data_IF_666360064129
#
_entry.id   IF_666360064129
#
_cell.length_a   1.000
_cell.length_b   1.000
_cell.length_c   1.000
_cell.angle_alpha   90.00
_cell.angle_beta   90.00
_cell.angle_gamma   90.00
#
_symmetry.space_group_name_H-M   'P 1'
#
loop_
_entity.id
_entity.type
_entity.pdbx_description
1 polymer ?
#
# COMPACT_ATOMS: atom_id res chain seq x y z
N UNK A 1 -4.31 -18.88 7.69
CA UNK A 1 -5.32 -18.43 7.31
C UNK A 1 -6.57 -19.59 6.92
N UNK A 2 -6.93 -20.94 7.44
CA UNK A 2 -6.96 -21.75 7.55
C UNK A 2 -8.41 -21.47 6.42
N UNK A 3 -8.51 -21.73 4.99
CA UNK A 3 -10.06 -21.84 4.40
C UNK A 3 -9.89 -20.32 3.28
N UNK A 4 -9.58 -19.08 4.01
CA UNK A 4 -9.78 -18.29 3.00
C UNK A 4 -8.61 -17.71 2.32
N UNK A 5 -8.67 -18.01 0.42
CA UNK A 5 -7.78 -17.55 -0.29
C UNK A 5 -7.55 -15.93 -0.26
N UNK A 6 -6.28 -15.94 -0.37
CA UNK A 6 -5.93 -13.87 -0.09
C UNK A 6 -5.18 -13.53 -0.91
N UNK A 7 -6.05 -12.84 -1.91
CA UNK A 7 -5.21 -12.23 -3.21
C UNK A 7 -4.83 -10.68 -2.58
N UNK A 8 -3.02 -10.55 -2.44
CA UNK A 8 -2.48 -9.36 -2.03
C UNK A 8 -2.04 -8.48 -3.07
N UNK A 9 -1.97 -7.31 -3.24
CA UNK A 9 -2.34 -6.48 -4.29
C UNK A 9 -0.94 -5.21 -3.33
N UNK A 10 -0.40 -4.48 -4.23
CA UNK A 10 0.08 -3.93 -3.40
C UNK A 10 -0.37 -2.24 -4.48
N UNK A 11 -0.38 -1.30 -4.02
CA UNK A 11 -0.40 0.54 -4.19
C UNK A 11 0.82 0.46 -4.86
N UNK A 12 2.15 0.14 -5.00
CA UNK A 12 3.21 0.64 -5.30
C UNK A 12 2.89 0.36 -6.69
N UNK A 13 2.29 -0.45 -7.05
CA UNK A 13 2.02 -1.48 -8.47
C UNK A 13 1.58 -0.26 -9.10
N UNK A 14 0.62 0.91 -8.65
CA UNK A 14 0.35 1.99 -9.24
C UNK A 14 0.58 3.31 -9.61
N UNK A 15 2.05 3.49 -9.52
CA UNK A 15 2.58 4.46 -9.80
C UNK A 15 2.65 5.23 -11.15
N UNK A 16 2.50 6.10 -11.43
CA UNK A 16 2.37 6.71 -12.68
C UNK A 16 4.13 6.58 -13.07
N UNK A 17 3.92 6.15 -14.39
CA UNK A 17 5.72 5.61 -15.05
C UNK A 17 6.57 6.92 -15.55
N UNK A 18 6.17 8.02 -15.55
CA UNK A 18 6.37 9.25 -16.24
C UNK A 18 5.85 10.28 -14.77
N UNK A 19 6.20 9.41 -13.44
CA UNK A 19 5.99 10.77 -12.57
C UNK A 19 7.06 11.74 -12.16
N UNK A 20 6.79 13.46 -11.47
CA UNK A 20 7.98 14.05 -11.72
C UNK A 20 7.38 13.91 -10.51
N UNK A 21 9.01 14.04 -9.24
CA UNK A 21 8.62 14.06 -8.15
C UNK A 21 8.15 15.45 -7.53
N UNK A 22 7.16 15.19 -6.95
CA UNK A 22 6.57 16.44 -6.26
C UNK A 22 7.53 17.63 -5.16
N UNK A 23 7.41 18.85 -5.53
CA UNK A 23 8.46 19.65 -4.78
C UNK A 23 8.51 19.50 -2.98
N UNK A 24 7.76 19.58 -2.75
CA UNK A 24 7.59 18.84 -0.86
C UNK A 24 7.96 17.79 -0.26
N UNK A 25 7.25 16.79 -1.08
CA UNK A 25 7.25 15.23 -0.71
C UNK A 25 7.69 14.59 -1.72
N UNK A 26 8.42 14.66 -2.79
CA UNK A 26 9.25 14.05 -3.75
C UNK A 26 8.29 12.59 -4.36
N UNK A 27 8.61 11.61 -3.86
CA UNK A 27 7.76 10.60 -4.20
C UNK A 27 6.98 9.95 -3.43
N UNK A 28 6.76 10.21 -1.95
CA UNK A 28 6.05 10.44 -0.94
C UNK A 28 4.66 10.89 -0.63
N UNK A 29 3.98 11.05 -2.36
CA UNK A 29 2.63 11.93 -1.99
C UNK A 29 1.46 10.45 -2.80
N UNK A 30 -0.07 11.33 -2.89
CA UNK A 30 -0.60 10.31 -2.68
C UNK A 30 -0.75 10.77 -4.81
N UNK A 31 -0.69 12.14 -4.82
CA UNK A 31 -0.34 12.12 -6.53
C UNK A 31 0.48 11.17 -7.43
N UNK A 32 1.27 10.79 -6.91
CA UNK A 32 2.15 9.74 -7.63
C UNK A 32 1.23 8.26 -7.75
N UNK A 33 0.15 8.07 -7.35
CA UNK A 33 -0.59 7.39 -7.84
C UNK A 33 -1.81 7.34 -8.68
N UNK A 34 -1.72 6.43 -9.63
CA UNK A 34 -2.60 6.29 -10.50
C UNK A 34 -3.64 5.76 -9.83
N UNK A 35 -4.99 6.46 -9.42
CA UNK A 35 -6.14 6.03 -8.81
C UNK A 35 -6.85 5.70 -9.84
N UNK A 36 -7.16 5.63 -11.34
CA UNK A 36 -7.74 5.39 -11.90
C UNK A 36 -7.64 3.96 -12.68
N UNK A 37 -6.21 3.84 -12.48
CA UNK A 37 -5.88 2.75 -13.17
C UNK A 37 -5.99 1.47 -12.06
N UNK A 38 -5.86 1.81 -10.75
CA UNK A 38 -6.06 1.10 -9.19
C UNK A 38 -7.95 0.81 -9.23
N UNK A 39 -8.62 1.43 -9.02
CA UNK A 39 -10.11 1.34 -9.19
C UNK A 39 -10.31 0.35 -10.02
N UNK A 40 -10.06 0.80 -11.73
CA UNK A 40 -10.26 0.08 -12.46
C UNK A 40 -10.03 -1.44 -12.13
N UNK A 41 -8.91 -1.73 -11.87
CA UNK A 41 -8.81 -2.70 -11.73
C UNK A 41 -9.12 -3.58 -10.61
N UNK A 42 -9.30 -2.91 -9.57
CA UNK A 42 -10.00 -3.52 -8.25
C UNK A 42 -11.71 -3.39 -8.96
N UNK A 43 -12.19 -3.13 -9.53
CA UNK A 43 -13.66 -3.56 -9.88
C UNK A 43 -13.31 -4.69 -11.40
N UNK A 44 -12.42 -4.73 -11.60
CA UNK A 44 -12.11 -5.99 -12.77
C UNK A 44 -12.21 -7.14 -11.87
N UNK A 45 -11.33 -6.82 -10.81
CA UNK A 45 -11.27 -8.02 -9.37
C UNK A 45 -12.07 -8.64 -8.51
N UNK A 46 -13.14 -7.29 -7.97
CA UNK A 46 -14.15 -7.40 -7.78
C UNK A 46 -15.32 -8.86 -8.90
N UNK A 47 -15.09 -8.12 -9.89
CA UNK A 47 -16.12 -9.11 -10.79
C UNK A 47 -15.49 -10.10 -11.05
N UNK A 48 -14.53 -10.91 -10.90
CA UNK A 48 -13.91 -11.83 -11.24
C UNK A 48 -13.43 -12.04 -12.65
N UNK A 49 -13.39 -10.72 -13.18
CA UNK A 49 -12.98 -10.41 -14.63
C UNK A 49 -11.37 -10.27 -15.45
N UNK A 50 -10.41 -10.17 -13.91
CA UNK A 50 -9.12 -9.77 -14.34
C UNK A 50 -8.61 -11.08 -14.92
N UNK A 51 -7.97 -11.16 -15.67
CA UNK A 51 -6.79 -11.99 -16.07
C UNK A 51 -5.36 -11.65 -16.25
N UNK A 52 -5.37 -10.37 -15.60
CA UNK A 52 -3.44 -10.11 -15.55
C UNK A 52 -3.81 -9.28 -14.47
N UNK A 53 -2.42 -8.86 -13.56
CA UNK A 53 -2.40 -7.78 -12.94
C UNK A 53 -1.42 -6.53 -13.28
N UNK A 54 -1.39 -5.53 -13.16
CA UNK A 54 -0.87 -4.55 -13.13
C UNK A 54 0.75 -4.73 -12.31
N UNK A 55 2.12 -4.21 -12.79
CA UNK A 55 3.62 -4.39 -11.75
C UNK A 55 4.19 -2.56 -11.94
N UNK A 56 4.50 -2.68 -11.96
CA UNK A 56 5.86 -1.77 -11.45
C UNK A 56 6.96 -1.65 -10.75
N UNK A 57 7.71 -1.69 -12.06
CA UNK A 57 9.24 -1.47 -11.49
C UNK A 57 9.37 -0.09 -10.69
N UNK A 58 10.13 0.12 -9.69
CA UNK A 58 10.54 1.42 -9.02
C UNK A 58 12.16 1.52 -9.23
N UNK A 59 12.96 0.86 -10.38
CA UNK A 59 14.32 1.15 -10.74
C UNK A 59 14.01 1.71 -12.17
N UNK A 60 13.41 0.85 -12.76
CA UNK A 60 13.21 1.41 -14.07
C UNK A 60 12.05 1.96 -14.72
N UNK A 61 10.99 2.14 -13.39
CA UNK A 61 9.38 3.28 -13.80
C UNK A 61 8.78 2.31 -14.69
N UNK A 62 8.93 1.19 -15.37
CA UNK A 62 8.12 0.41 -16.08
C UNK A 62 7.29 -0.42 -15.65
N UNK A 63 5.95 -0.13 -16.43
CA UNK A 63 4.76 -0.62 -16.27
C UNK A 63 4.62 -2.17 -17.01
N UNK A 64 4.14 -3.05 -16.52
CA UNK A 64 3.59 -4.22 -17.25
C UNK A 64 2.62 -4.47 -16.83
N UNK A 65 2.11 -5.67 -17.79
CA UNK A 65 0.99 -6.63 -17.30
C UNK A 65 1.27 -8.00 -16.47
N UNK A 66 1.20 -8.68 -15.33
CA UNK A 66 1.38 -10.33 -15.46
C UNK A 66 0.42 -10.97 -15.23
N UNK A 67 0.35 -12.05 -16.28
CA UNK A 67 -0.95 -13.11 -16.20
C UNK A 67 -1.45 -13.41 -15.04
N UNK A 68 -2.73 -13.85 -14.77
CA UNK A 68 -3.44 -13.98 -13.56
C UNK A 68 -4.39 -14.64 -13.73
N UNK A 69 -4.07 -15.96 -12.75
CA UNK A 69 -5.46 -16.74 -12.62
C UNK A 69 -5.48 -17.52 -11.46
N UNK A 70 -5.61 -16.94 -10.20
CA UNK A 70 -5.84 -17.76 -9.20
C UNK A 70 -7.33 -17.13 -8.81
N UNK A 71 -7.61 -18.33 -7.84
CA UNK A 71 -8.91 -17.76 -7.30
C UNK A 71 -9.06 -16.78 -5.80
N UNK A 72 -9.54 -16.44 -4.99
CA UNK A 72 -9.75 -15.90 -3.99
C UNK A 72 -10.89 -15.34 -3.23
N UNK A 73 -10.85 -15.17 -1.98
CA UNK A 73 -11.82 -14.71 -1.61
C UNK A 73 -12.22 -13.47 -0.81
N UNK A 74 -10.32 -12.94 -0.68
CA UNK A 74 -10.35 -11.73 -0.01
C UNK A 74 -9.24 -10.97 -0.60
N UNK A 75 -9.57 -9.84 -1.45
CA UNK A 75 -8.43 -8.57 -1.88
C UNK A 75 -7.72 -7.86 -0.38
N UNK A 76 -6.35 -7.92 -0.35
CA UNK A 76 -5.83 -7.34 0.58
C UNK A 76 -4.71 -6.15 -0.06
N UNK A 77 -5.46 -4.97 -0.03
CA UNK A 77 -4.97 -4.08 -0.77
C UNK A 77 -3.38 -3.80 0.24
N UNK A 78 -2.46 -3.05 0.33
CA UNK A 78 -1.29 -2.98 0.97
C UNK A 78 -1.01 -1.64 0.27
N UNK A 79 -0.04 -0.39 0.75
CA UNK A 79 0.32 0.62 1.01
C UNK A 79 0.11 1.85 1.70
N UNK A 80 1.60 2.57 1.40
CA UNK A 80 1.30 4.16 1.98
C UNK A 80 0.43 5.57 1.33
N UNK A 81 0.36 5.10 -0.11
CA UNK A 81 -0.12 5.92 -0.76
C UNK A 81 -1.27 5.43 -2.03
N UNK A 82 -2.31 5.43 -1.85
CA UNK A 82 -3.30 4.56 -2.71
C UNK A 82 -4.46 4.27 -1.66
N UNK A 83 -5.17 4.06 -0.04
CA UNK A 83 -5.61 4.08 0.26
C UNK A 83 -6.66 5.26 0.63
N UNK A 84 -6.07 6.59 0.49
CA UNK A 84 -6.85 8.08 -0.10
C UNK A 84 -7.90 7.93 -1.10
N UNK A 85 -7.37 7.04 -2.40
CA UNK A 85 -7.86 6.60 -3.52
C UNK A 85 -9.53 6.22 -3.39
N UNK A 86 -9.51 5.41 -2.38
CA UNK A 86 -10.86 4.43 -1.84
C UNK A 86 -11.43 4.60 -1.12
N UNK A 87 -10.81 6.10 -0.25
CA UNK A 87 -12.16 6.76 0.88
C UNK A 87 -13.42 6.98 0.29
N UNK A 88 -14.20 6.56 0.95
CA UNK A 88 -15.81 6.92 -0.03
C UNK A 88 -16.18 5.33 -1.03
N UNK A 89 -15.48 4.61 -1.55
CA UNK A 89 -15.48 3.97 -2.05
C UNK A 89 -16.41 2.69 -2.10
N UNK A 90 -17.25 1.95 -2.89
CA UNK A 90 -18.24 1.22 -2.04
C UNK A 90 -17.38 -0.43 -2.40
N UNK A 91 -16.10 0.25 -2.96
CA UNK A 91 -15.07 -1.64 -3.13
C UNK A 91 -14.22 -1.51 -1.77
N UNK A 92 -14.27 -0.41 -1.42
CA UNK A 92 -13.54 -0.72 0.56
C UNK A 92 -14.39 -0.64 1.66
N UNK A 93 -14.51 -2.46 1.71
CA UNK A 93 -15.07 -3.12 2.80
C UNK A 93 -13.96 -2.55 3.88
N UNK A 94 -13.29 -2.69 4.17
CA UNK A 94 -12.84 -2.05 5.26
C UNK A 94 -10.89 -1.51 5.31
N UNK A 95 -10.90 -0.54 6.07
CA UNK A 95 -9.09 0.40 5.99
C UNK A 95 -8.98 -0.28 7.69
N UNK A 96 -7.74 -0.92 7.58
CA UNK A 96 -6.76 -0.71 8.45
C UNK A 96 -5.75 -0.11 8.55
N UNK A 97 -5.52 0.48 9.63
CA UNK A 97 -4.04 1.39 10.10
C UNK A 97 -3.18 0.65 10.96
N UNK A 98 -1.96 -0.23 10.22
CA UNK A 98 -1.11 -0.67 11.05
C UNK A 98 0.02 0.38 11.71
N UNK A 99 0.04 0.62 12.87
CA UNK A 99 0.89 1.41 13.55
C UNK A 99 2.37 0.60 14.12
N UNK A 100 3.43 1.03 13.51
CA UNK A 100 4.82 0.90 13.92
C UNK A 100 5.42 2.14 14.42
N UNK A 101 6.07 1.86 16.10
CA UNK A 101 7.05 3.10 15.93
C UNK A 101 7.78 4.05 15.04
N UNK A 102 7.83 4.88 14.91
CA UNK A 102 8.67 5.64 14.26
C UNK A 102 9.98 5.40 14.08
N UNK A 103 10.73 5.08 15.35
CA UNK A 103 12.14 4.66 15.06
C UNK A 103 12.83 3.29 14.22
N UNK A 104 11.36 2.48 14.92
CA UNK A 104 11.45 1.06 13.88
C UNK A 104 10.93 1.03 12.80
N UNK A 105 9.91 1.98 12.04
CA UNK A 105 9.71 2.10 10.48
C UNK A 105 10.76 2.73 10.10
N UNK A 106 11.59 4.05 10.53
CA UNK A 106 12.57 4.37 10.00
C UNK A 106 14.31 3.72 9.72
N UNK A 107 13.98 2.68 10.76
CA UNK A 107 15.39 1.90 10.90
C UNK A 107 14.89 0.68 9.70
N UNK A 108 13.32 0.42 9.42
CA UNK A 108 13.25 -0.72 8.24
C UNK A 108 13.37 0.07 6.99
N UNK A 109 12.72 0.76 7.26
CA UNK A 109 13.39 1.91 6.02
C UNK A 109 14.45 1.64 5.34
N UNK A 110 15.43 1.88 6.15
CA UNK A 110 16.80 2.80 5.87
C UNK A 110 17.34 1.60 5.64
N UNK A 111 16.99 0.06 6.15
CA UNK A 111 17.92 -1.00 6.03
C UNK A 111 17.30 -1.85 4.45
N UNK A 112 16.20 -1.69 4.34
CA UNK A 112 15.47 -1.71 2.72
C UNK A 112 16.28 -1.00 1.40
N UNK A 113 16.10 0.38 1.79
CA UNK A 113 16.93 1.45 1.00
C UNK A 113 18.18 0.80 0.45
N UNK A 114 18.97 1.05 1.55
CA UNK A 114 20.13 0.86 1.55
C UNK A 114 20.95 -0.92 0.72
N UNK A 115 19.82 -2.15 1.25
CA UNK A 115 20.06 -3.04 0.69
C UNK A 115 19.76 -3.36 -1.18
N UNK A 116 18.12 -2.75 -1.46
CA UNK A 116 17.24 -3.07 -2.80
C UNK A 116 18.07 -1.85 -3.48
N UNK A 117 18.22 -0.92 -2.97
CA UNK A 117 18.08 0.40 -3.98
C UNK A 117 19.82 0.86 -3.68
N UNK A 118 20.54 0.40 -2.82
CA UNK A 118 22.20 0.77 -3.23
C UNK A 118 22.35 2.57 -2.98
N UNK A 119 21.16 3.31 -2.20
CA UNK A 119 21.18 4.30 -1.57
C UNK A 119 22.48 4.43 -0.42
N UNK A 120 23.05 5.84 -0.31
CA UNK A 120 23.77 6.08 0.55
C UNK A 120 22.94 6.65 2.00
N UNK A 121 23.61 6.81 3.04
CA UNK A 121 22.92 6.82 4.41
C UNK A 121 22.79 7.96 4.53
N UNK A 122 23.73 8.85 4.32
CA UNK A 122 23.28 10.43 4.00
C UNK A 122 22.03 10.95 2.86
N UNK A 123 21.95 10.30 1.58
CA UNK A 123 20.05 10.78 1.09
C UNK A 123 18.83 9.86 1.78
N UNK A 124 19.32 8.57 2.18
CA UNK A 124 18.14 8.26 3.17
C UNK A 124 18.10 9.14 4.18
N UNK A 125 18.38 9.63 4.83
CA UNK A 125 18.04 10.55 6.15
C UNK A 125 17.84 11.84 5.83
N UNK A 126 18.15 12.80 4.53
CA UNK A 126 17.86 13.75 3.99
C UNK A 126 16.17 13.72 3.16
N UNK A 127 16.05 12.24 2.51
CA UNK A 127 14.57 12.25 1.96
C UNK A 127 14.09 11.59 2.85
N UNK A 128 14.47 11.37 4.28
CA UNK A 128 13.04 10.77 5.13
C UNK A 128 13.05 12.15 6.17
N UNK A 129 13.59 12.71 6.04
CA UNK A 129 13.23 14.17 7.15
C UNK A 129 13.09 15.27 5.73
N UNK A 130 13.04 15.19 4.64
CA UNK A 130 12.20 16.39 3.59
C UNK A 130 11.36 15.75 3.02
N UNK A 131 10.45 14.61 3.18
CA UNK A 131 9.92 13.82 2.00
C UNK A 131 9.22 13.02 2.35
N UNK A 132 9.86 11.76 3.07
CA UNK A 132 8.84 11.08 3.89
C UNK A 132 7.84 11.81 5.19
N UNK A 133 8.74 12.35 5.69
CA UNK A 133 8.19 12.37 7.32
C UNK A 133 6.92 13.47 7.02
N UNK A 134 7.24 14.53 6.33
CA UNK A 134 5.94 15.15 5.99
C UNK A 134 4.94 14.54 5.16
N UNK A 135 5.30 13.91 4.13
CA UNK A 135 4.03 12.93 3.33
C UNK A 135 3.54 12.24 4.23
N UNK A 136 4.33 11.36 5.68
CA UNK A 136 3.31 10.74 6.77
C UNK A 136 2.68 11.52 7.30
N UNK A 137 3.16 12.81 7.98
CA UNK A 137 2.42 14.29 8.55
C UNK A 137 0.71 13.97 7.84
N UNK A 138 1.01 13.99 6.37
CA UNK A 138 -0.27 15.08 5.89
C UNK A 138 -1.00 14.25 5.14
N UNK A 139 -0.32 13.25 4.45
CA UNK A 139 -1.66 11.66 3.91
C UNK A 139 -1.74 10.76 4.50
N UNK A 140 -0.58 10.16 5.82
CA UNK A 140 -0.88 9.23 5.72
C UNK A 140 -1.00 8.97 7.72
N UNK A 141 -1.23 10.04 8.52
CA UNK A 141 -1.48 10.10 9.60
C UNK A 141 -3.01 10.03 9.79
N UNK A 142 -3.73 11.27 8.90
CA UNK A 142 -5.41 11.55 8.85
C UNK A 142 -5.46 10.12 8.66
N UNK A 143 -5.06 9.03 7.52
CA UNK A 143 -6.08 7.64 7.74
C UNK A 143 -6.38 6.94 8.64
N UNK A 144 -5.36 7.23 10.31
CA UNK A 144 -5.56 6.64 11.53
C UNK A 144 -7.20 6.58 11.74
N UNK A 145 -7.61 8.06 12.19
CA UNK A 145 -9.45 8.33 11.99
C UNK A 145 -10.14 7.94 11.09
N UNK A 146 -9.52 7.24 10.05
CA UNK A 146 -10.12 7.03 8.78
C UNK A 146 -10.18 5.67 9.20
N UNK A 147 -9.77 4.93 9.68
CA UNK A 147 -9.69 3.23 9.95
C UNK A 147 -10.62 3.11 10.87
N UNK A 148 -11.32 1.58 10.04
CA UNK A 148 -12.13 0.61 10.87
C UNK A 148 -11.39 -0.04 11.55
N UNK A 149 -9.83 -0.18 11.86
CA UNK A 149 -9.66 -1.38 12.44
C UNK A 149 -7.83 -0.52 12.95
N UNK A 150 -7.56 -0.30 13.99
CA UNK A 150 -5.59 0.14 14.14
C UNK A 150 -5.42 -0.93 14.86
N UNK A 151 -4.80 -1.70 14.43
CA UNK A 151 -3.53 -2.50 15.06
C UNK A 151 -1.93 -1.93 15.15
N UNK A 152 -1.44 -2.86 16.13
CA UNK A 152 0.23 -2.28 16.02
C UNK A 152 0.71 -3.45 14.99
N UNK A 153 1.96 -3.79 15.00
CA UNK A 153 2.92 -4.45 14.36
C UNK A 153 3.06 -5.32 15.39
N UNK A 154 2.27 -6.63 16.06
CA UNK A 154 2.84 -7.29 17.04
C UNK A 154 2.12 -8.60 16.79
N UNK A 155 2.28 -9.59 17.17
CA UNK A 155 1.58 -11.22 17.25
C UNK A 155 0.18 -10.91 17.46
N UNK A 156 0.09 -9.99 18.70
CA UNK A 156 -1.59 -9.82 18.66
C UNK A 156 -1.84 -9.15 18.02
N UNK A 157 -1.78 -8.22 17.49
CA UNK A 157 -2.19 -7.14 16.01
C UNK A 157 -2.70 -8.08 14.83
N UNK A 158 -1.51 -9.20 14.84
CA UNK A 158 -2.11 -10.08 13.89
C UNK A 158 -2.86 -10.94 13.93
N UNK A 159 -3.12 -11.41 15.08
CA UNK A 159 -4.63 -12.13 15.09
C UNK A 159 -5.42 -11.40 15.02
N UNK A 160 -5.62 -10.20 15.99
CA UNK A 160 -6.96 -9.22 15.42
C UNK A 160 -7.19 -9.32 14.17
N UNK A 161 -6.05 -8.77 13.35
CA UNK A 161 -6.15 -8.70 11.57
C UNK A 161 -6.91 -9.97 11.05
N UNK A 162 -6.28 -10.70 11.49
CA UNK A 162 -6.89 -12.34 11.17
C UNK A 162 -8.01 -12.39 11.43
N UNK A 163 -8.61 -12.37 12.30
CA UNK A 163 -9.87 -12.48 13.06
C UNK A 163 -11.13 -11.55 12.23
N UNK A 164 -10.73 -10.32 12.08
CA UNK A 164 -11.24 -9.29 11.39
C UNK A 164 -11.37 -9.51 9.78
N UNK A 165 -9.80 -10.16 9.25
CA UNK A 165 -10.56 -10.75 7.60
C UNK A 165 -11.33 -11.75 7.42
N UNK A 166 -11.46 -12.78 8.60
CA UNK A 166 -12.12 -13.63 8.49
C UNK A 166 -13.66 -13.42 8.80
N UNK A 167 -14.23 -11.89 9.25
CA UNK A 167 -15.26 -11.37 9.09
C UNK A 167 -15.94 -11.10 8.37
N UNK A 168 -15.15 -10.23 7.55
CA UNK A 168 -15.24 -9.88 5.86
C UNK A 168 -15.59 -10.62 4.92
N UNK A 169 -15.19 -12.14 5.51
CA UNK A 169 -15.69 -13.13 4.56
C UNK A 169 -16.37 -14.26 4.77
N UNK A 170 -17.20 -13.61 6.14
CA UNK A 170 -18.26 -14.59 6.69
C UNK A 170 -19.57 -14.43 5.73
N UNK A 171 -20.22 -15.87 5.51
CA UNK A 171 -21.47 -15.26 4.92
C UNK A 171 -22.16 -14.35 5.76
#
# INVERSE_FOLDING_TARGET
MDGIRVLPLSCDDYYWPKWTPDSLYGYDTPAGIDAAALLAELEQLCRKNANSLRRYDMVSHRVWREPFQQDYDLIVLEGAFGPQALLGQPLLRSMVYLELALPLRLWRRQRRDRRERGHSLVYVIRQTVLETLPGERDFIRPLRQKADLVIQNSPSGLATLTQHARSLVAP
#
